data_IF_639440263865
#
_entry.id   IF_639440263865
#
_cell.length_a   1.000
_cell.length_b   1.000
_cell.length_c   1.000
_cell.angle_alpha   90.00
_cell.angle_beta   90.00
_cell.angle_gamma   90.00
#
_symmetry.space_group_name_H-M   'P 1'
#
loop_
_entity.id
_entity.type
_entity.pdbx_description
1 polymer ?
#
# COMPACT_ATOMS: atom_id res chain seq x y z
N UNK A 1 -7.97 -13.93 25.56
CA UNK A 1 -9.32 -13.17 25.67
C UNK A 1 -9.58 -12.10 25.93
N UNK A 2 -9.03 -11.92 27.25
CA UNK A 2 -9.60 -10.33 27.89
C UNK A 2 -8.49 -9.04 27.08
N UNK A 3 -7.24 -9.83 26.67
CA UNK A 3 -6.60 -8.78 26.29
C UNK A 3 -7.85 -8.24 24.58
N UNK A 4 -8.36 -9.08 23.91
CA UNK A 4 -8.89 -8.99 22.57
C UNK A 4 -9.88 -8.17 22.91
N UNK A 5 -10.66 -8.36 23.72
CA UNK A 5 -12.07 -7.25 24.50
C UNK A 5 -11.55 -5.74 24.95
N UNK A 6 -10.01 -5.45 25.67
CA UNK A 6 -9.88 -4.96 26.00
C UNK A 6 -9.30 -3.68 24.15
N UNK A 7 -8.74 -4.29 23.77
CA UNK A 7 -8.38 -4.30 22.01
C UNK A 7 -9.75 -3.50 21.74
N UNK A 8 -10.89 -4.27 21.52
CA UNK A 8 -11.99 -3.88 21.05
C UNK A 8 -12.77 -2.66 21.41
N UNK A 9 -12.71 -2.73 22.74
CA UNK A 9 -13.13 -1.29 23.50
C UNK A 9 -12.64 -0.52 23.08
N UNK A 10 -11.24 -0.31 23.03
CA UNK A 10 -10.00 1.04 22.35
C UNK A 10 -10.04 1.42 21.05
N UNK A 11 -10.41 0.03 20.20
CA UNK A 11 -10.54 0.46 18.94
C UNK A 11 -12.15 0.96 18.29
N UNK A 12 -13.17 0.35 19.85
CA UNK A 12 -14.74 1.27 19.36
C UNK A 12 -14.83 2.78 19.69
N UNK A 13 -13.81 2.87 21.46
CA UNK A 13 -13.64 3.83 20.94
C UNK A 13 -13.24 5.33 20.22
N UNK A 14 -12.23 4.72 20.04
CA UNK A 14 -11.25 5.64 18.61
C UNK A 14 -12.67 5.32 17.23
N UNK A 15 -13.24 4.59 16.83
CA UNK A 15 -14.00 4.69 15.75
C UNK A 15 -15.22 5.70 16.34
N UNK A 16 -15.33 5.90 17.53
CA UNK A 16 -16.32 6.91 17.78
C UNK A 16 -16.00 8.20 17.79
N UNK A 17 -14.65 8.57 18.25
CA UNK A 17 -14.40 9.98 18.40
C UNK A 17 -13.50 10.32 16.73
N UNK A 18 -12.95 9.44 16.16
CA UNK A 18 -12.31 10.01 14.98
C UNK A 18 -12.40 8.90 13.85
N UNK A 19 -13.72 8.55 12.83
CA UNK A 19 -14.04 7.49 12.52
C UNK A 19 -13.44 7.20 10.91
N UNK A 20 -12.96 8.35 10.63
CA UNK A 20 -11.76 8.57 9.21
C UNK A 20 -10.60 8.24 9.60
N UNK A 21 -9.85 8.43 10.71
CA UNK A 21 -8.34 8.16 11.41
C UNK A 21 -8.79 6.43 12.13
N UNK A 22 -10.23 5.66 12.50
CA UNK A 22 -9.62 4.41 12.65
C UNK A 22 -9.57 3.26 11.37
N UNK A 23 -10.47 4.16 10.22
CA UNK A 23 -10.83 3.55 9.06
C UNK A 23 -9.65 3.46 7.85
N UNK A 24 -8.59 4.71 7.88
CA UNK A 24 -7.81 4.59 7.29
C UNK A 24 -6.47 4.16 7.85
N UNK A 25 -6.45 4.02 9.43
CA UNK A 25 -5.33 3.18 9.80
C UNK A 25 -5.44 1.83 9.98
N UNK A 26 -6.60 1.35 9.83
CA UNK A 26 -7.05 -0.36 9.31
C UNK A 26 -7.09 -0.53 8.29
N UNK A 27 -7.49 0.38 7.07
CA UNK A 27 -7.07 0.34 5.49
C UNK A 27 -5.51 0.08 5.39
N UNK A 28 -4.79 1.23 6.28
CA UNK A 28 -3.06 0.87 5.53
C UNK A 28 -2.93 -0.24 6.42
N UNK A 29 -3.23 -0.66 7.60
CA UNK A 29 -2.57 -1.81 7.99
C UNK A 29 -2.49 -3.52 7.56
N UNK A 30 -3.89 -3.62 6.61
CA UNK A 30 -4.74 -4.31 5.77
C UNK A 30 -3.57 -4.49 4.62
N UNK A 31 -3.90 -3.11 3.59
CA UNK A 31 -2.87 -2.95 2.57
C UNK A 31 -1.26 -2.92 2.79
N UNK A 32 -0.70 -2.67 4.19
CA UNK A 32 0.67 -3.11 4.21
C UNK A 32 0.74 -4.59 3.88
N UNK A 33 0.08 -5.11 5.12
CA UNK A 33 0.21 -6.85 4.98
C UNK A 33 -0.11 -7.19 4.11
N UNK A 34 -1.16 -7.04 3.17
CA UNK A 34 -1.59 -7.85 2.08
C UNK A 34 -0.45 -7.77 0.89
N UNK A 35 0.50 -6.08 0.67
CA UNK A 35 1.31 -5.78 -0.42
C UNK A 35 2.68 -5.93 0.01
N UNK A 36 3.36 -6.49 1.20
CA UNK A 36 4.62 -6.93 1.89
C UNK A 36 4.87 -8.02 1.65
N UNK A 37 3.89 -9.30 1.31
CA UNK A 37 4.58 -10.40 1.06
C UNK A 37 4.55 -11.01 -0.74
N UNK A 38 3.94 -10.22 -1.40
CA UNK A 38 3.70 -9.96 -2.88
C UNK A 38 5.47 -9.20 -3.15
N UNK A 39 5.51 -8.42 -2.48
CA UNK A 39 6.62 -7.22 -3.03
C UNK A 39 7.68 -7.71 -2.78
N UNK A 40 7.93 -8.68 -1.74
CA UNK A 40 9.29 -9.50 -1.28
C UNK A 40 9.38 -10.59 -2.48
N UNK A 41 8.52 -11.47 -2.60
CA UNK A 41 8.44 -12.42 -3.84
C UNK A 41 9.04 -11.74 -5.04
N UNK A 42 8.62 -10.39 -5.71
CA UNK A 42 9.20 -9.53 -6.57
C UNK A 42 10.10 -9.35 -6.58
N UNK A 43 10.72 -8.80 -5.06
CA UNK A 43 12.11 -8.20 -5.32
C UNK A 43 13.17 -9.37 -5.47
N UNK A 44 12.54 -10.77 -4.70
CA UNK A 44 13.51 -12.20 -4.85
C UNK A 44 13.56 -12.14 -6.39
N UNK A 45 12.56 -12.33 -7.23
CA UNK A 45 12.45 -12.74 -8.56
C UNK A 45 13.52 -11.96 -9.54
N UNK A 46 13.45 -10.42 -8.94
CA UNK A 46 14.28 -9.41 -9.61
C UNK A 46 15.80 -9.57 -9.27
N UNK A 47 15.86 -10.38 -8.00
CA UNK A 47 17.68 -10.41 -7.75
C UNK A 47 17.67 -11.78 -8.69
N UNK A 48 17.19 -12.67 -8.91
CA UNK A 48 17.68 -14.09 -9.61
C UNK A 48 17.73 -13.70 -11.07
N UNK A 49 16.65 -12.25 -11.64
CA UNK A 49 16.86 -12.35 -13.22
C UNK A 49 18.10 -11.25 -13.13
N UNK A 50 18.49 -10.65 -11.81
CA UNK A 50 19.55 -10.09 -12.06
C UNK A 50 20.99 -10.85 -12.56
N UNK A 51 20.94 -11.85 -11.16
CA UNK A 51 22.10 -12.41 -10.86
C UNK A 51 22.41 -13.31 -12.49
N UNK A 52 21.18 -14.06 -13.41
CA UNK A 52 21.16 -14.77 -14.23
C UNK A 52 21.50 -13.65 -15.52
N UNK A 53 20.85 -12.44 -15.85
CA UNK A 53 21.29 -11.83 -16.64
C UNK A 53 22.60 -11.15 -16.84
N UNK A 54 22.99 -10.29 -15.92
CA UNK A 54 24.25 -9.32 -15.92
C UNK A 54 25.07 -10.31 -15.17
N UNK A 55 25.39 -11.13 -14.45
CA UNK A 55 26.65 -11.44 -13.42
C UNK A 55 26.91 -13.00 -14.17
N UNK A 56 28.02 -13.42 -13.85
CA UNK A 56 28.89 -14.78 -13.73
C UNK A 56 28.97 -16.00 -13.22
N UNK A 57 28.31 -15.58 -12.26
CA UNK A 57 27.81 -16.39 -10.95
C UNK A 57 27.27 -17.98 -11.38
N UNK A 58 26.38 -17.73 -12.27
CA UNK A 58 25.62 -19.15 -12.84
C UNK A 58 25.77 -19.62 -14.44
N UNK A 59 26.91 -19.12 -14.71
CA UNK A 59 27.44 -19.53 -16.38
C UNK A 59 27.18 -18.67 -17.17
N UNK A 60 27.30 -17.13 -16.70
CA UNK A 60 27.21 -16.05 -17.03
C UNK A 60 25.99 -15.63 -17.84
N UNK A 61 25.82 -13.90 -18.53
CA UNK A 61 25.17 -13.26 -19.20
C UNK A 61 24.43 -13.44 -19.85
N UNK A 62 23.03 -14.57 -19.24
CA UNK A 62 21.98 -15.18 -20.57
C UNK A 62 21.57 -13.55 -20.86
N UNK A 63 21.68 -13.61 -22.24
CA UNK A 63 20.76 -12.25 -22.91
C UNK A 63 19.19 -12.41 -22.23
N UNK A 64 18.53 -13.85 -22.42
CA UNK A 64 16.81 -13.74 -22.45
C UNK A 64 16.38 -13.45 -21.35
N UNK A 65 17.61 -13.47 -19.57
CA UNK A 65 17.25 -13.35 -19.03
C UNK A 65 17.48 -11.62 -18.78
N UNK A 66 18.26 -10.58 -19.16
CA UNK A 66 18.67 -9.18 -19.24
C UNK A 66 17.20 -8.68 -19.90
N UNK A 67 16.63 -9.46 -21.14
CA UNK A 67 15.58 -9.12 -21.53
C UNK A 67 13.86 -8.94 -20.58
N UNK A 68 13.74 -9.90 -19.73
CA UNK A 68 12.81 -10.73 -19.19
C UNK A 68 13.45 -9.76 -17.94
N UNK A 69 14.23 -9.65 -17.16
CA UNK A 69 14.78 -8.09 -15.98
C UNK A 69 13.96 -6.64 -16.80
N UNK A 70 14.30 -6.16 -17.71
CA UNK A 70 14.03 -5.00 -18.53
C UNK A 70 12.29 -5.08 -18.57
N UNK A 71 11.97 -6.30 -18.91
CA UNK A 71 10.16 -6.05 -18.99
C UNK A 71 9.68 -6.13 -18.07
N UNK A 72 10.11 -7.07 -16.92
CA UNK A 72 9.40 -7.35 -15.57
C UNK A 72 9.43 -5.84 -14.85
N UNK A 73 10.94 -5.32 -15.37
CA UNK A 73 11.25 -3.93 -14.39
C UNK A 73 10.27 -2.73 -14.77
N UNK A 74 9.78 -2.58 -16.36
CA UNK A 74 8.90 -1.74 -17.14
C UNK A 74 7.85 -1.69 -16.14
N UNK A 75 7.31 -3.43 -16.08
CA UNK A 75 5.51 -4.10 -15.80
C UNK A 75 5.50 -3.34 -14.19
N UNK A 76 6.64 -3.67 -13.43
CA UNK A 76 6.28 -2.78 -12.05
C UNK A 76 6.46 -1.70 -11.59
N UNK A 77 7.48 -1.27 -12.36
CA UNK A 77 7.27 0.48 -12.58
C UNK A 77 5.99 0.97 -12.59
N UNK A 78 5.52 0.69 -14.04
CA UNK A 78 3.92 0.93 -14.20
C UNK A 78 2.70 0.43 -12.99
N UNK A 79 2.70 -0.33 -12.21
CA UNK A 79 1.97 -1.28 -11.46
C UNK A 79 2.20 0.11 -10.93
N UNK A 80 3.09 0.32 -9.68
CA UNK A 80 3.73 1.20 -8.62
C UNK A 80 3.02 2.59 -8.96
N UNK A 81 3.54 3.14 -10.50
CA UNK A 81 3.00 4.18 -10.63
C UNK A 81 1.14 4.72 -10.72
N UNK A 82 0.58 3.65 -11.08
CA UNK A 82 -1.02 3.33 -10.66
C UNK A 82 -0.99 3.08 -9.42
N UNK A 83 -0.76 2.46 -8.66
CA UNK A 83 -0.94 2.50 -7.40
C UNK A 83 -0.83 3.94 -6.92
N UNK A 84 0.22 5.11 -7.10
CA UNK A 84 0.79 6.06 -6.27
C UNK A 84 -0.71 6.97 -6.87
N UNK A 85 -0.65 6.95 -8.02
CA UNK A 85 -2.13 8.00 -8.79
C UNK A 85 -3.20 7.45 -8.00
N UNK A 86 -3.74 6.31 -7.66
CA UNK A 86 -5.11 5.86 -6.98
C UNK A 86 -4.75 6.28 -5.67
N UNK A 87 -3.86 5.96 -4.81
CA UNK A 87 -3.15 6.52 -3.63
C UNK A 87 -3.98 8.10 -3.25
N UNK A 88 -3.03 9.02 -4.21
CA UNK A 88 -3.30 10.72 -4.31
C UNK A 88 -5.03 10.39 -4.37
N UNK A 89 -5.13 9.79 -5.22
CA UNK A 89 -6.94 10.06 -6.12
C UNK A 89 -8.19 9.97 -4.76
N UNK A 90 -7.63 8.89 -3.88
CA UNK A 90 -8.30 8.74 -2.41
C UNK A 90 -7.64 9.82 -1.21
N UNK A 91 -6.35 9.90 -1.40
CA UNK A 91 -6.46 11.06 -0.68
C UNK A 91 -7.38 12.63 -0.65
N UNK A 92 -7.16 12.88 -2.11
CA UNK A 92 -7.84 14.12 -2.58
C UNK A 92 -9.49 13.81 -1.97
N UNK A 93 -9.99 12.42 -2.40
CA UNK A 93 -11.48 12.76 -2.61
C UNK A 93 -11.59 12.41 -0.52
N UNK A 94 -10.64 12.12 0.14
CA UNK A 94 -10.98 11.76 1.38
C UNK A 94 -10.76 13.30 2.43
N UNK A 95 -9.95 14.19 1.48
CA UNK A 95 -10.14 15.91 2.46
C UNK A 95 -10.79 16.42 1.97
N UNK A 96 -11.32 16.16 0.27
CA UNK A 96 -12.99 17.24 0.17
C UNK A 96 -14.29 16.69 0.88
N UNK A 97 -14.41 15.29 1.15
CA UNK A 97 -14.94 14.59 2.23
C UNK A 97 -15.05 15.23 3.70
N UNK A 98 -14.05 15.44 4.02
CA UNK A 98 -13.81 16.14 5.39
C UNK A 98 -14.03 17.72 5.94
N UNK A 99 -13.92 18.11 4.62
CA UNK A 99 -14.26 19.68 4.58
C UNK A 99 -15.39 19.95 4.29
N UNK A 100 -15.99 19.25 3.85
CA UNK A 100 -18.07 18.66 3.79
C UNK A 100 -18.41 18.56 5.05
N UNK A 101 -17.98 17.82 5.46
CA UNK A 101 -18.34 17.41 7.04
C UNK A 101 -18.26 18.30 8.17
N UNK A 102 -16.98 18.84 8.54
CA UNK A 102 -16.47 19.87 9.37
C UNK A 102 -17.77 21.37 8.61
N UNK A 103 -17.97 21.71 7.96
CA UNK A 103 -19.30 22.66 7.50
C UNK A 103 -20.73 22.42 7.83
N UNK A 104 -21.24 21.03 7.96
CA UNK A 104 -22.07 20.77 8.54
C UNK A 104 -22.92 21.46 10.33
N UNK A 105 -21.39 20.50 10.19
CA UNK A 105 -21.59 20.74 12.17
C UNK A 105 -21.41 21.92 12.55
N UNK A 106 -20.77 22.92 11.97
CA UNK A 106 -20.73 24.65 12.34
C UNK A 106 -21.90 25.14 12.48
N UNK A 107 -22.81 24.62 10.84
CA UNK A 107 -24.09 24.95 10.99
C UNK A 107 -25.13 25.26 11.72
N UNK A 108 -24.83 23.84 12.32
CA UNK A 108 -25.88 23.20 13.15
C UNK A 108 -25.71 24.39 14.80
N UNK A 109 -24.76 24.48 14.93
CA UNK A 109 -24.93 25.38 16.46
C UNK A 109 -25.19 26.94 15.92
N UNK A 110 -25.20 27.38 14.79
CA UNK A 110 -25.72 28.81 14.98
C UNK A 110 -27.23 28.69 15.26
#
# INVERSE_FOLDING_TARGET
MIFQILKIKKMASEATDNPGKFTSGQIRELFVSMLIAPLLFVLFLFVIFFILGFTTLLGGPFLFFKFLFWISFIIVLSIFYFLIKIYQLIRSLTKGAVESTLKVESKIIE
#
